data_IF_924056023562
#
_entry.id   IF_924056023562
#
_cell.length_a   1.000
_cell.length_b   1.000
_cell.length_c   1.000
_cell.angle_alpha   90.00
_cell.angle_beta   90.00
_cell.angle_gamma   90.00
#
_symmetry.space_group_name_H-M   'P 1'
#
loop_
_entity.id
_entity.type
_entity.pdbx_description
1 polymer ?
#
# COMPACT_ATOMS: atom_id res chain seq x y z
N UNK A 1 -9.88 -17.43 -3.98
CA UNK A 1 -8.62 -16.73 -3.13
C UNK A 1 -7.58 -18.06 -3.58
N UNK A 2 -7.51 -19.19 -3.06
CA UNK A 2 -6.58 -19.69 -3.10
C UNK A 2 -6.14 -20.10 -4.86
N UNK A 3 -6.72 -20.43 -5.61
CA UNK A 3 -6.13 -20.77 -7.02
C UNK A 3 -6.12 -19.27 -8.09
N UNK A 4 -6.34 -18.07 -7.36
CA UNK A 4 -6.11 -16.91 -7.79
C UNK A 4 -4.71 -16.50 -7.21
N UNK A 5 -4.34 -16.90 -6.00
CA UNK A 5 -2.82 -16.55 -5.33
C UNK A 5 -1.95 -17.64 -5.99
N UNK A 6 -2.10 -18.71 -6.02
CA UNK A 6 -1.25 -20.03 -6.82
C UNK A 6 -1.18 -19.18 -8.33
N UNK A 7 -2.12 -18.87 -8.79
CA UNK A 7 -2.00 -18.60 -10.58
C UNK A 7 -0.88 -16.87 -10.50
N UNK A 8 -1.35 -15.89 -9.15
CA UNK A 8 -0.26 -14.71 -9.44
C UNK A 8 0.91 -14.60 -8.83
N UNK A 9 1.34 -15.78 -8.12
CA UNK A 9 2.77 -15.93 -7.60
C UNK A 9 3.53 -16.78 -8.79
N UNK A 10 2.43 -17.63 -9.74
CA UNK A 10 3.45 -18.55 -10.90
C UNK A 10 3.78 -16.87 -11.60
N UNK A 11 2.94 -15.90 -12.19
CA UNK A 11 3.32 -15.28 -13.06
C UNK A 11 4.21 -14.60 -12.65
N UNK A 12 4.33 -13.89 -10.96
CA UNK A 12 5.30 -13.00 -10.09
C UNK A 12 6.70 -13.62 -10.82
N UNK A 13 6.92 -14.66 -10.67
CA UNK A 13 8.26 -15.92 -10.48
C UNK A 13 8.42 -16.04 -12.28
N UNK A 14 7.62 -15.66 -12.79
CA UNK A 14 7.71 -16.22 -14.30
C UNK A 14 8.16 -15.24 -15.17
N UNK A 15 7.79 -13.54 -14.58
CA UNK A 15 8.46 -12.49 -14.85
C UNK A 15 9.65 -11.80 -13.85
N UNK A 16 10.17 -13.19 -13.21
CA UNK A 16 11.28 -12.43 -12.45
C UNK A 16 11.09 -11.69 -11.14
N UNK A 17 9.60 -11.35 -10.96
CA UNK A 17 9.60 -10.11 -9.82
C UNK A 17 9.35 -10.64 -8.55
N UNK A 18 10.43 -10.94 -8.13
CA UNK A 18 10.62 -12.00 -6.90
C UNK A 18 10.96 -10.95 -5.73
N UNK A 19 11.88 -10.37 -5.81
CA UNK A 19 12.85 -9.60 -5.21
C UNK A 19 11.72 -8.00 -4.59
N UNK A 20 12.63 -7.05 -3.70
CA UNK A 20 11.67 -6.24 -3.19
C UNK A 20 11.00 -4.99 -4.29
N UNK A 21 11.66 -5.09 -5.54
CA UNK A 21 10.67 -4.55 -6.33
C UNK A 21 8.97 -4.56 -6.56
N UNK A 22 9.15 -6.00 -6.06
CA UNK A 22 7.55 -6.19 -5.80
C UNK A 22 6.77 -5.38 -5.17
N UNK A 23 6.90 -4.86 -4.25
CA UNK A 23 6.67 -4.20 -3.05
C UNK A 23 6.38 -2.20 -3.68
N UNK A 24 6.93 -1.95 -4.60
CA UNK A 24 6.80 -1.03 -5.18
C UNK A 24 5.67 -1.06 -5.98
N UNK A 25 5.34 -2.09 -7.00
CA UNK A 25 3.85 -2.32 -7.24
C UNK A 25 2.77 -2.27 -6.57
N UNK A 26 3.15 -3.50 -5.53
CA UNK A 26 1.99 -3.86 -4.48
C UNK A 26 1.64 -2.86 -3.92
N UNK A 27 2.40 -1.62 -3.15
CA UNK A 27 1.91 -0.77 -2.61
C UNK A 27 1.15 0.33 -3.39
N UNK A 28 1.50 0.56 -5.14
CA UNK A 28 0.94 1.33 -5.82
C UNK A 28 -0.73 1.02 -6.00
N UNK A 29 -0.50 -0.05 -6.03
CA UNK A 29 -1.78 -1.12 -6.65
C UNK A 29 -2.80 -0.96 -5.18
N UNK A 30 -2.36 -0.80 -3.63
CA UNK A 30 -2.61 -0.45 -3.03
C UNK A 30 -3.21 1.05 -2.46
N UNK A 31 -2.51 2.30 -2.75
CA UNK A 31 -2.55 3.53 -2.99
C UNK A 31 -4.33 3.82 -4.22
N UNK A 32 -4.21 2.95 -5.37
CA UNK A 32 -4.86 3.07 -6.22
C UNK A 32 -6.14 2.53 -6.18
N UNK A 33 -6.28 1.39 -5.40
CA UNK A 33 -7.26 0.83 -4.58
C UNK A 33 -8.09 2.19 -3.72
N UNK A 34 -7.21 2.88 -2.35
CA UNK A 34 -7.72 3.64 -1.57
C UNK A 34 -8.27 4.64 -2.31
N UNK A 35 -7.93 5.20 -3.39
CA UNK A 35 -8.80 6.35 -4.30
C UNK A 35 -9.96 5.66 -4.19
N UNK A 36 -10.52 4.30 -4.51
CA UNK A 36 -11.94 4.10 -4.75
C UNK A 36 -12.54 3.76 -3.33
N UNK A 37 -11.36 3.75 -2.39
CA UNK A 37 -12.42 2.55 -1.22
C UNK A 37 -11.72 3.64 0.03
N UNK A 38 -12.71 4.64 0.30
CA UNK A 38 -12.01 5.48 2.00
C UNK A 38 -11.93 4.84 2.96
N UNK A 39 -12.17 3.68 3.22
CA UNK A 39 -11.72 2.95 4.30
C UNK A 39 -10.48 1.68 4.43
N UNK A 40 -9.78 2.12 5.32
CA UNK A 40 -8.47 1.04 5.09
C UNK A 40 -9.17 -0.36 5.47
N UNK A 41 -9.66 -0.43 6.48
CA UNK A 41 -10.38 -2.19 7.04
C UNK A 41 -11.09 -2.38 6.13
N UNK A 42 -11.67 -1.86 5.14
CA UNK A 42 -12.60 -2.28 4.17
C UNK A 42 -12.10 -3.22 2.94
N UNK A 43 -10.89 -2.19 2.79
CA UNK A 43 -9.77 -2.18 1.71
C UNK A 43 -9.29 -3.47 1.81
N UNK A 44 -8.63 -3.50 3.20
CA UNK A 44 -7.88 -4.31 3.67
C UNK A 44 -8.74 -5.84 3.80
N UNK A 45 -9.76 -6.14 4.05
CA UNK A 45 -10.36 -6.84 3.93
C UNK A 45 -10.91 -8.25 2.82
N UNK A 46 -11.17 -6.71 1.81
CA UNK A 46 -10.85 -7.42 0.24
C UNK A 46 -9.48 -7.99 -0.20
N UNK A 47 -8.38 -7.14 0.09
CA UNK A 47 -7.15 -7.57 -0.82
C UNK A 47 -6.43 -8.74 -0.04
N UNK A 48 -6.71 -8.71 1.26
CA UNK A 48 -5.74 -9.55 2.63
C UNK A 48 -5.64 -10.96 1.60
N UNK A 49 -6.97 -11.32 1.96
CA UNK A 49 -7.38 -12.74 1.32
C UNK A 49 -7.21 -13.59 0.08
N UNK A 50 -6.19 -12.14 -1.52
CA UNK A 50 -6.08 -12.84 -2.20
C UNK A 50 -4.40 -12.56 -2.37
N UNK A 51 -3.86 -11.42 -1.84
CA UNK A 51 -2.68 -10.83 -1.83
C UNK A 51 -1.45 -11.57 -0.88
N UNK A 52 -1.82 -11.55 0.57
CA UNK A 52 -1.27 -12.32 1.61
C UNK A 52 -1.03 -14.08 1.62
N UNK A 53 -1.63 -14.93 0.95
CA UNK A 53 -1.05 -15.78 0.42
C UNK A 53 -0.55 -15.85 -0.58
N UNK A 54 -0.89 -14.98 -1.71
CA UNK A 54 -0.29 -15.18 -3.18
C UNK A 54 1.57 -14.54 -2.82
N UNK A 55 1.84 -13.71 -1.39
CA UNK A 55 3.58 -13.09 -1.33
C UNK A 55 4.19 -13.69 -0.32
N UNK A 56 3.08 -14.59 0.58
CA UNK A 56 3.50 -15.79 1.43
C UNK A 56 3.99 -16.64 0.44
N UNK A 57 3.52 -17.44 -0.56
CA UNK A 57 4.17 -18.21 -1.99
C UNK A 57 5.04 -17.64 -2.56
N UNK A 58 5.45 -16.70 -2.77
CA UNK A 58 6.51 -15.57 -3.24
C UNK A 58 7.85 -15.97 -2.39
N UNK A 59 7.22 -15.89 -0.49
CA UNK A 59 8.28 -16.50 0.15
C UNK A 59 8.47 -15.07 1.09
N UNK A 60 7.73 -14.26 1.32
CA UNK A 60 7.37 -13.13 2.13
C UNK A 60 6.33 -13.50 3.40
N UNK A 61 6.69 -12.83 4.47
CA UNK A 61 6.07 -12.66 5.87
C UNK A 61 4.39 -11.99 5.76
N UNK A 62 3.63 -12.56 6.54
CA UNK A 62 2.16 -11.53 6.09
C UNK A 62 2.58 -10.20 7.35
N UNK A 63 3.34 -9.83 7.68
CA UNK A 63 3.87 -9.23 8.65
C UNK A 63 4.40 -7.96 7.84
N UNK A 64 5.10 -8.20 7.20
CA UNK A 64 5.69 -7.52 5.82
C UNK A 64 4.89 -7.01 4.71
N UNK A 65 3.71 -7.98 4.14
CA UNK A 65 3.28 -7.41 3.50
C UNK A 65 2.04 -6.41 3.74
N UNK A 66 1.73 -6.63 4.85
CA UNK A 66 1.00 -5.80 6.03
C UNK A 66 1.35 -4.35 6.33
N UNK A 67 2.95 -4.50 6.44
CA UNK A 67 3.37 -3.53 6.52
C UNK A 67 3.53 -2.70 4.93
N UNK A 68 3.80 -2.88 4.10
CA UNK A 68 3.67 -2.58 2.79
C UNK A 68 2.00 -1.79 2.73
N UNK A 69 0.87 -3.12 3.09
CA UNK A 69 0.18 -2.34 2.30
C UNK A 69 -0.50 -1.09 3.28
N UNK A 70 -0.17 -1.07 4.63
CA UNK A 70 -0.38 0.46 5.61
C UNK A 70 0.49 1.50 4.82
N UNK A 71 1.31 1.22 3.71
CA UNK A 71 2.40 2.81 3.26
C UNK A 71 1.14 2.83 1.95
N UNK A 72 0.55 1.73 1.37
CA UNK A 72 -0.13 2.21 0.07
C UNK A 72 -1.39 2.76 0.59
N UNK A 73 -1.93 2.36 1.63
CA UNK A 73 -3.52 3.01 2.09
C UNK A 73 -2.98 4.39 2.44
N UNK A 74 -2.16 4.92 3.25
CA UNK A 74 -2.01 5.89 3.88
C UNK A 74 -1.65 6.96 2.68
N UNK A 75 -1.16 6.72 1.54
CA UNK A 75 -0.06 8.04 0.79
C UNK A 75 -1.18 8.35 -0.13
N UNK A 76 -2.43 7.77 -0.66
CA UNK A 76 -3.41 8.46 -1.57
C UNK A 76 -4.62 9.12 -0.58
N UNK A 77 -4.27 8.97 0.99
CA UNK A 77 -5.40 9.38 1.71
C UNK A 77 -6.11 11.28 1.96
N UNK A 78 -5.11 11.80 1.25
CA UNK A 78 -4.96 12.92 1.42
C UNK A 78 -5.30 13.79 -0.12
N UNK A 79 -5.60 12.99 -0.79
CA UNK A 79 -6.02 13.00 -2.38
C UNK A 79 -7.50 12.72 -3.03
N UNK A 80 -7.85 11.02 -2.30
CA UNK A 80 -8.97 10.27 -2.50
C UNK A 80 -10.14 11.57 -1.93
N UNK A 81 -11.47 11.88 -2.74
CA UNK A 81 -12.63 12.20 -2.37
C UNK A 81 -13.90 11.31 -1.70
N UNK A 82 -13.25 10.26 -1.40
CA UNK A 82 -13.83 9.46 -0.65
C UNK A 82 -13.59 9.24 0.73
N UNK A 83 -13.10 9.78 1.22
CA UNK A 83 -12.66 9.94 2.64
C UNK A 83 -13.61 10.73 3.51
N UNK A 84 -14.46 10.39 4.52
CA UNK A 84 -15.13 10.77 4.87
C UNK A 84 -15.12 12.08 5.56
N UNK A 85 -14.21 12.55 6.03
CA UNK A 85 -13.21 13.58 6.10
C UNK A 85 -12.99 14.95 5.35
N UNK A 86 -13.01 14.21 3.69
CA UNK A 86 -12.54 15.52 2.53
C UNK A 86 -13.59 16.83 2.59
N UNK A 87 -15.31 16.36 3.34
CA UNK A 87 -16.02 17.74 2.96
C UNK A 87 -16.02 18.92 4.50
N UNK A 88 -15.14 18.23 5.37
CA UNK A 88 -14.91 19.52 6.35
C UNK A 88 -13.20 19.66 5.82
N UNK A 89 -12.41 19.00 5.30
CA UNK A 89 -11.50 19.86 5.14
C UNK A 89 -11.14 21.04 4.11
N UNK A 90 -12.30 20.22 3.01
CA UNK A 90 -12.70 21.17 1.60
C UNK A 90 -13.68 22.16 2.47
N UNK A 91 -14.49 22.30 3.71
CA UNK A 91 -15.05 23.56 3.85
C UNK A 91 -13.94 24.95 4.81
N UNK A 92 -13.24 24.06 5.21
CA UNK A 92 -11.90 24.89 6.42
C UNK A 92 -11.09 25.34 5.35
N UNK A 93 -10.95 24.71 4.10
CA UNK A 93 -9.73 25.00 3.24
C UNK A 93 -10.78 26.00 2.02
N UNK A 94 -12.04 26.42 2.08
CA UNK A 94 -12.75 27.53 1.69
C UNK A 94 -12.30 28.66 2.32
N UNK A 95 -12.63 28.68 3.56
CA UNK A 95 -12.97 29.92 4.88
C UNK A 95 -11.87 30.43 4.11
N UNK A 96 -10.61 30.00 3.68
CA UNK A 96 -9.70 30.90 3.93
C UNK A 96 -8.94 31.32 2.39
N UNK A 97 -9.22 30.08 1.39
CA UNK A 97 -8.98 30.50 0.21
C UNK A 97 -10.40 30.01 -0.89
N UNK A 98 -11.05 31.41 -1.29
CA UNK A 98 -12.47 31.69 -1.92
C UNK A 98 -12.50 30.71 -3.13
N UNK A 99 -11.92 29.88 -4.01
CA UNK A 99 -11.55 29.52 -5.16
C UNK A 99 -11.31 28.03 -4.97
N UNK A 100 -11.21 27.58 -3.67
CA UNK A 100 -10.91 26.16 -3.22
C UNK A 100 -12.19 25.43 -3.61
N UNK A 101 -11.99 24.54 -4.39
CA UNK A 101 -13.11 23.96 -5.10
C UNK A 101 -12.23 22.51 -4.80
N UNK A 102 -13.08 20.75 -5.23
CA UNK A 102 -12.31 19.77 -4.83
C UNK A 102 -11.33 19.34 -5.69
N UNK A 103 -11.58 19.76 -7.04
CA UNK A 103 -10.13 19.41 -7.94
C UNK A 103 -8.96 20.37 -7.28
N UNK A 104 -9.20 21.60 -7.03
CA UNK A 104 -8.12 22.46 -6.60
C UNK A 104 -7.49 21.91 -5.26
N UNK A 105 -8.39 21.52 -4.25
CA UNK A 105 -7.49 21.18 -3.46
C UNK A 105 -6.75 19.51 -3.62
N UNK A 106 -7.54 18.29 -4.24
CA UNK A 106 -6.92 17.06 -4.75
C UNK A 106 -5.45 17.92 -5.42
N UNK A 107 -5.30 18.87 -6.57
CA UNK A 107 -4.29 19.29 -6.77
C UNK A 107 -3.27 19.75 -6.14
N UNK A 108 -3.73 20.08 -5.10
CA UNK A 108 -2.29 20.91 -4.27
C UNK A 108 -2.18 20.22 -3.45
N UNK A 109 -2.80 19.22 -2.91
CA UNK A 109 -2.20 18.18 -1.99
C UNK A 109 -1.44 16.77 -2.90
N UNK A 110 -1.78 16.63 -4.13
CA UNK A 110 -0.75 15.83 -5.12
C UNK A 110 0.68 15.64 -5.37
N UNK A 111 1.56 16.78 -4.99
CA UNK A 111 2.57 16.80 -4.33
C UNK A 111 2.74 15.80 -3.45
N UNK A 112 1.89 16.32 -2.48
CA UNK A 112 2.71 15.50 -1.24
C UNK A 112 2.32 14.43 -1.18
N UNK A 113 1.15 13.64 -1.70
CA UNK A 113 0.97 12.46 -2.27
C UNK A 113 1.64 11.66 -3.09
N UNK A 114 2.49 12.39 -3.68
CA UNK A 114 3.71 11.53 -4.46
C UNK A 114 5.05 11.49 -3.94
N UNK A 115 5.63 12.52 -2.89
CA UNK A 115 6.56 13.08 -2.06
C UNK A 115 6.51 11.79 -0.91
N UNK A 116 5.35 11.63 -0.33
CA UNK A 116 5.29 10.69 0.35
C UNK A 116 5.00 8.71 0.12
N UNK A 117 4.40 8.74 -1.17
CA UNK A 117 4.79 7.62 -1.67
C UNK A 117 5.99 7.01 -1.78
N UNK A 118 7.51 7.45 -2.53
CA UNK A 118 8.26 7.72 -3.27
C UNK A 118 9.44 7.66 -1.87
N UNK A 119 9.34 8.56 -0.70
CA UNK A 119 9.85 8.61 0.36
C UNK A 119 9.41 7.38 1.55
N UNK A 120 7.99 6.57 1.57
CA UNK A 120 7.63 5.64 1.97
C UNK A 120 8.23 4.76 1.96
N UNK A 121 8.36 4.05 0.31
CA UNK A 121 8.15 2.98 -0.60
C UNK A 121 9.89 2.51 -0.35
N UNK A 122 10.77 4.04 -0.52
CA UNK A 122 12.04 3.87 -0.26
C UNK A 122 12.91 3.19 0.90
N UNK A 123 12.36 4.21 2.38
CA UNK A 123 12.24 3.87 3.52
C UNK A 123 11.89 2.70 3.24
N UNK A 124 10.88 1.88 2.72
CA UNK A 124 10.57 0.38 3.49
C UNK A 124 11.93 -0.46 2.89
N UNK A 125 11.60 -0.19 1.44
CA UNK A 125 12.65 -0.73 1.36
C UNK A 125 14.26 -1.07 1.45
N UNK A 126 14.92 0.23 1.85
CA UNK A 126 16.28 0.39 2.60
C UNK A 126 15.82 -0.14 4.28
N UNK A 127 14.98 -0.19 4.58
CA UNK A 127 14.55 -0.60 6.04
C UNK A 127 14.69 -1.97 6.20
N UNK A 128 13.72 -2.79 5.34
CA UNK A 128 13.59 -4.11 5.30
C UNK A 128 14.57 -5.34 4.20
N UNK A 129 14.73 -4.29 2.97
CA UNK A 129 15.62 -5.19 2.63
C UNK A 129 17.41 -5.49 2.45
N UNK A 130 17.54 -3.51 2.82
CA UNK A 130 18.66 -3.15 2.27
C UNK A 130 19.49 -3.30 4.04
N UNK A 131 18.95 -2.96 5.14
CA UNK A 131 19.50 -2.86 6.14
C UNK A 131 18.98 -4.27 7.36
N UNK A 132 18.04 -4.70 6.71
CA UNK A 132 17.48 -5.72 6.91
C UNK A 132 16.78 -6.16 8.53
N UNK A 133 16.05 -4.83 8.91
CA UNK A 133 15.69 -4.60 10.24
C UNK A 133 14.27 -5.42 10.29
N UNK A 134 13.46 -6.00 10.66
CA UNK A 134 12.22 -6.54 10.92
C UNK A 134 11.21 -5.26 11.00
N UNK A 135 9.94 -5.26 10.70
CA UNK A 135 9.37 -4.80 10.71
C UNK A 135 8.51 -4.59 11.70
N UNK A 136 8.45 -5.20 12.69
CA UNK A 136 8.20 -5.36 14.18
C UNK A 136 9.10 -6.47 15.01
N UNK A 137 8.32 -6.43 15.90
CA UNK A 137 9.82 -7.24 17.07
C UNK A 137 9.00 -9.16 16.94
N UNK A 138 10.35 -9.55 16.66
CA UNK A 138 9.69 -11.08 16.43
C UNK A 138 9.08 -11.20 15.21
N UNK A 139 9.17 -10.13 13.90
CA UNK A 139 8.35 -10.16 12.86
C UNK A 139 9.62 -10.63 11.81
N UNK A 140 9.54 -12.05 11.46
CA UNK A 140 10.53 -12.42 10.27
C UNK A 140 9.96 -11.63 8.71
N UNK A 141 11.57 -11.21 8.30
CA UNK A 141 10.62 -10.90 6.61
C UNK A 141 10.57 -11.66 5.61
N UNK A 142 10.94 -12.91 5.70
CA UNK A 142 10.48 -14.09 5.15
C UNK A 142 10.10 -15.11 5.68
N UNK A 143 8.91 -15.66 4.63
CA UNK A 143 8.00 -16.79 4.84
C UNK A 143 8.54 -17.91 4.32
N UNK A 144 8.93 -18.87 5.29
CA UNK A 144 9.58 -20.22 5.29
C UNK A 144 8.17 -20.95 5.13
N UNK A 145 7.97 -21.97 4.31
CA UNK A 145 6.71 -22.81 4.37
C UNK A 145 7.91 -24.25 4.89
N UNK A 146 7.53 -24.39 6.17
CA UNK A 146 8.13 -25.74 6.61
C UNK A 146 7.22 -26.70 6.11
N UNK A 147 7.68 -27.48 5.28
CA UNK A 147 7.77 -28.86 4.60
C UNK A 147 7.76 -29.67 5.65
N UNK A 148 6.46 -29.57 6.08
CA UNK A 148 5.62 -31.14 6.78
C UNK A 148 5.96 -32.56 6.22
#
# INVERSE_FOLDING_TARGET
>A
GAIFAVKGATALQEMGLTGPLLFVFFIAMCGFVNLMLGSASAQWAITAPIFVPMLMIVGYSPEVIQAAYRIGDSVTNVITPMMSYFGLILAVAARYKKDMGLGTLIATMLPYSMVFFIGWTVLFILWVFVAGFPVGPGAPTYYEFSAG
#
